data_IF_727979859904
#
_entry.id   IF_727979859904
#
_cell.length_a   1.000
_cell.length_b   1.000
_cell.length_c   1.000
_cell.angle_alpha   90.00
_cell.angle_beta   90.00
_cell.angle_gamma   90.00
#
_symmetry.space_group_name_H-M   'P 1'
#
loop_
_entity.id
_entity.type
_entity.pdbx_description
1 polymer ?
#
# COMPACT_ATOMS: atom_id res chain seq x y z
N UNK A 1 -7.37 -14.23 -23.92
CA UNK A 1 -8.09 -14.60 -22.65
C UNK A 1 -7.92 -13.92 -21.91
N UNK A 2 -8.69 -13.47 -21.56
CA UNK A 2 -8.35 -12.49 -19.47
C UNK A 2 -8.84 -13.59 -18.65
N UNK A 3 -7.82 -13.86 -17.51
CA UNK A 3 -8.50 -14.50 -16.64
C UNK A 3 -9.40 -13.76 -15.44
N UNK A 4 -10.26 -14.89 -15.68
CA UNK A 4 -11.40 -14.48 -14.93
C UNK A 4 -11.62 -14.31 -13.28
N UNK A 5 -11.43 -13.22 -13.25
CA UNK A 5 -11.06 -13.14 -11.40
C UNK A 5 -10.35 -12.02 -10.84
N UNK A 6 -10.43 -11.09 -11.21
CA UNK A 6 -9.70 -9.97 -10.56
C UNK A 6 -10.35 -8.91 -10.92
N UNK A 7 -10.53 -7.99 -9.67
CA UNK A 7 -10.53 -6.38 -10.06
C UNK A 7 -11.15 -5.61 -9.01
N UNK A 8 -10.60 -5.82 -8.03
CA UNK A 8 -10.09 -5.12 -7.24
C UNK A 8 -9.03 -3.90 -7.35
N UNK A 9 -8.87 -3.20 -7.92
CA UNK A 9 -7.42 -2.84 -8.41
C UNK A 9 -6.19 -2.51 -6.88
N UNK A 10 -4.96 -3.06 -7.36
CA UNK A 10 -4.31 -3.18 -6.64
C UNK A 10 -4.06 -1.94 -5.33
N UNK A 11 -4.38 -0.65 -6.13
CA UNK A 11 -4.65 0.71 -5.59
C UNK A 11 -5.91 0.78 -4.36
N UNK A 12 -6.95 -0.04 -4.84
CA UNK A 12 -8.41 -0.34 -4.21
C UNK A 12 -7.88 -1.14 -2.71
N UNK A 13 -7.28 -2.11 -2.70
CA UNK A 13 -7.05 -3.13 -1.73
C UNK A 13 -5.77 -2.29 -1.09
N UNK A 14 -5.03 -1.62 -1.27
CA UNK A 14 -4.06 -0.50 -0.79
C UNK A 14 -4.80 0.34 -0.02
N UNK A 15 -5.76 0.89 -0.20
CA UNK A 15 -6.72 1.58 0.34
C UNK A 15 -7.16 0.97 1.43
N UNK A 16 -7.85 -0.22 1.23
CA UNK A 16 -8.46 -0.60 2.07
C UNK A 16 -7.53 -1.38 3.19
N UNK A 17 -6.30 -1.68 2.57
CA UNK A 17 -5.18 -1.87 3.87
C UNK A 17 -4.97 -0.86 4.63
N UNK A 18 -4.79 0.32 3.92
CA UNK A 18 -4.80 1.48 4.68
C UNK A 18 -5.82 2.47 5.81
N UNK A 19 -7.06 0.90 5.04
CA UNK A 19 -8.38 1.47 6.35
C UNK A 19 -8.17 0.75 7.62
N UNK A 20 -7.32 -0.03 7.75
CA UNK A 20 -6.85 -1.14 8.54
C UNK A 20 -5.27 -0.77 9.37
N UNK A 21 -4.53 -0.16 8.73
CA UNK A 21 -3.37 0.44 9.42
C UNK A 21 -4.22 1.92 11.01
N UNK A 22 -3.75 1.38 12.11
CA UNK A 22 -3.86 2.49 12.97
C UNK A 22 -3.11 3.53 12.36
N UNK A 23 -3.58 4.11 11.83
CA UNK A 23 -2.63 5.34 11.39
C UNK A 23 -3.02 6.74 12.43
N UNK A 24 -2.79 6.23 13.71
CA UNK A 24 -2.79 7.01 15.16
C UNK A 24 -1.62 7.85 15.18
N UNK A 25 -1.83 8.50 14.74
CA UNK A 25 -1.72 10.54 15.37
C UNK A 25 0.15 10.32 15.41
N UNK A 26 0.98 9.72 15.74
CA UNK A 26 2.30 9.74 15.74
C UNK A 26 3.13 10.56 14.62
N UNK A 27 2.79 9.53 13.43
CA UNK A 27 4.10 9.62 12.10
C UNK A 27 3.30 10.94 11.24
N UNK A 28 2.10 10.70 11.05
CA UNK A 28 1.29 11.93 10.47
C UNK A 28 0.50 13.07 10.75
N UNK A 29 0.26 12.64 12.57
CA UNK A 29 -0.16 13.67 13.48
C UNK A 29 -1.30 14.53 13.30
N UNK A 30 -2.33 13.51 12.38
CA UNK A 30 -3.52 13.63 12.13
C UNK A 30 -4.65 12.61 12.30
N UNK A 31 -5.79 12.26 12.73
CA UNK A 31 -6.93 11.38 12.65
C UNK A 31 -7.27 10.78 11.53
N UNK A 32 -7.49 9.59 11.23
CA UNK A 32 -7.62 8.44 10.16
C UNK A 32 -8.44 9.28 8.92
N UNK A 33 -9.45 10.04 9.61
CA UNK A 33 -10.56 10.37 8.76
C UNK A 33 -10.26 11.71 7.92
N UNK A 34 -9.55 12.79 8.49
CA UNK A 34 -8.59 13.93 8.54
C UNK A 34 -7.91 13.40 7.54
N UNK A 35 -6.92 12.06 7.91
CA UNK A 35 -5.86 11.58 6.67
C UNK A 35 -6.80 11.10 5.21
N UNK A 36 -7.83 10.65 5.39
CA UNK A 36 -8.60 10.09 4.18
C UNK A 36 -8.90 11.37 3.06
N UNK A 37 -9.62 11.90 4.04
CA UNK A 37 -10.50 13.80 3.81
C UNK A 37 -9.63 14.39 2.88
N UNK A 38 -8.27 14.86 3.40
CA UNK A 38 -6.98 15.99 3.28
C UNK A 38 -5.80 15.97 2.57
N UNK A 39 -5.75 14.01 2.63
CA UNK A 39 -4.16 14.14 2.05
C UNK A 39 -4.59 13.59 0.92
N UNK A 40 -3.25 13.81 0.04
CA UNK A 40 -3.05 13.30 -1.35
C UNK A 40 -2.37 11.47 -1.53
N UNK A 41 -3.10 10.92 -2.30
CA UNK A 41 -2.37 9.65 -2.10
C UNK A 41 -1.95 9.01 -3.32
N UNK A 42 -0.48 9.29 -3.73
CA UNK A 42 -0.18 8.48 -5.17
C UNK A 42 0.77 7.94 -5.31
N UNK A 43 0.75 6.86 -6.35
CA UNK A 43 0.88 5.73 -6.54
C UNK A 43 2.14 5.98 -6.92
N UNK A 44 3.32 5.72 -6.18
CA UNK A 44 4.96 5.98 -6.51
C UNK A 44 5.25 4.79 -7.51
N UNK A 45 5.07 3.36 -7.08
CA UNK A 45 5.68 2.23 -7.45
C UNK A 45 4.94 0.89 -7.28
N UNK A 46 4.54 0.10 -8.26
CA UNK A 46 4.21 -1.38 -8.23
C UNK A 46 5.34 -2.32 -8.90
N UNK A 47 5.61 -3.48 -8.34
CA UNK A 47 6.64 -4.00 -9.02
C UNK A 47 6.22 -5.53 -8.30
N UNK A 48 6.40 -6.69 -9.53
CA UNK A 48 5.91 -8.00 -9.25
C UNK A 48 7.76 -8.85 -8.94
N UNK A 49 7.55 -9.61 -7.82
CA UNK A 49 9.06 -10.17 -7.58
C UNK A 49 8.82 -11.52 -7.55
N UNK A 50 9.40 -12.17 -8.04
CA UNK A 50 9.70 -14.03 -7.88
C UNK A 50 11.05 -14.08 -6.89
N UNK A 51 10.89 -14.87 -5.83
CA UNK A 51 12.05 -14.92 -4.87
C UNK A 51 12.40 -16.35 -4.86
N UNK A 52 13.50 -17.10 -5.71
CA UNK A 52 13.90 -18.46 -5.99
C UNK A 52 14.59 -19.31 -4.71
N UNK A 53 14.82 -18.14 -4.12
CA UNK A 53 15.83 -18.34 -2.37
C UNK A 53 14.48 -19.57 -1.50
N UNK A 54 13.38 -19.14 -1.90
CA UNK A 54 12.64 -20.50 -1.05
C UNK A 54 12.06 -21.66 -1.67
N UNK A 55 11.78 -22.24 -1.11
CA UNK A 55 11.00 -23.74 -2.07
C UNK A 55 9.53 -23.71 -1.28
N UNK A 56 8.15 -23.77 -2.34
CA UNK A 56 8.46 -23.19 -3.93
C UNK A 56 8.91 -21.76 -4.07
N UNK A 57 9.29 -21.22 -5.13
CA UNK A 57 9.71 -19.57 -4.88
C UNK A 57 8.41 -18.92 -4.62
N UNK A 58 8.91 -17.88 -3.71
CA UNK A 58 8.12 -16.65 -3.27
C UNK A 58 7.62 -15.33 -4.30
N UNK A 59 6.46 -15.66 -4.90
CA UNK A 59 6.03 -14.79 -5.75
C UNK A 59 5.56 -13.73 -5.01
N UNK A 60 5.93 -12.25 -4.83
CA UNK A 60 5.41 -11.06 -4.58
C UNK A 60 4.92 -10.01 -5.09
N UNK A 61 4.17 -9.50 -4.37
CA UNK A 61 3.48 -7.78 -5.54
C UNK A 61 4.03 -6.75 -4.12
N UNK A 62 4.72 -5.53 -4.46
CA UNK A 62 5.08 -4.68 -3.76
C UNK A 62 4.55 -3.45 -4.33
N UNK A 63 3.77 -2.70 -3.28
CA UNK A 63 3.05 -1.45 -3.86
C UNK A 63 3.97 0.15 -2.73
N UNK A 64 4.19 0.90 -3.08
CA UNK A 64 4.32 2.00 -2.59
C UNK A 64 3.54 3.16 -2.75
N UNK A 65 3.09 3.81 -1.97
CA UNK A 65 2.39 4.94 -2.03
C UNK A 65 2.88 6.22 -1.44
N UNK A 66 3.02 7.22 -2.03
CA UNK A 66 3.50 8.77 -1.46
C UNK A 66 2.09 9.42 -0.53
N UNK A 67 2.16 9.50 0.32
CA UNK A 67 1.18 10.27 0.93
C UNK A 67 1.52 12.01 1.46
N UNK A 68 1.07 13.16 0.60
CA UNK A 68 1.35 14.19 0.70
C UNK A 68 0.45 14.76 1.45
N UNK A 69 0.25 15.75 2.58
CA UNK A 69 -0.77 17.08 3.18
C UNK A 69 -1.62 17.48 1.83
N UNK A 70 -2.43 18.42 1.96
CA UNK A 70 -3.53 19.16 1.14
C UNK A 70 -2.49 20.61 0.34
N UNK A 71 -1.51 20.82 0.94
CA UNK A 71 -0.44 21.78 0.11
C UNK A 71 0.62 20.91 -0.48
N UNK A 72 0.20 19.62 -1.16
CA UNK A 72 1.03 18.22 -2.07
C UNK A 72 2.06 18.42 -0.89
N UNK A 73 2.85 18.69 0.09
CA UNK A 73 4.28 18.53 1.26
C UNK A 73 3.81 17.22 1.16
N UNK A 74 5.19 16.36 1.26
CA UNK A 74 5.47 14.91 0.95
C UNK A 74 5.28 15.10 2.87
N UNK A 75 4.80 13.98 3.25
CA UNK A 75 4.67 13.72 4.84
C UNK A 75 5.42 11.97 5.16
N UNK A 76 4.74 11.14 4.18
CA UNK A 76 5.00 9.98 4.29
C UNK A 76 5.24 9.06 2.83
N UNK A 77 5.63 7.85 3.12
CA UNK A 77 5.65 6.92 2.15
C UNK A 77 5.04 5.23 3.10
N UNK A 78 3.97 4.85 2.75
CA UNK A 78 3.68 3.46 2.55
C UNK A 78 3.43 2.44 1.54
N UNK A 79 4.54 1.29 2.20
CA UNK A 79 5.26 0.19 1.44
C UNK A 79 4.00 -0.98 1.73
N UNK A 80 3.69 -1.60 0.90
CA UNK A 80 2.84 -2.81 1.57
C UNK A 80 3.37 -3.97 -0.16
N UNK A 81 3.63 -5.10 0.50
CA UNK A 81 4.28 -6.69 0.35
C UNK A 81 3.12 -7.20 0.36
N UNK A 82 2.56 -8.12 -0.87
CA UNK A 82 1.46 -9.23 -1.06
C UNK A 82 1.95 -10.15 -1.41
N UNK A 83 1.33 -11.05 -1.25
CA UNK A 83 1.25 -12.68 -2.07
C UNK A 83 0.68 -12.50 -3.23
N UNK A 84 0.88 -13.57 -3.86
CA UNK A 84 0.34 -14.26 -5.31
C UNK A 84 -1.54 -13.87 -5.17
N UNK A 85 -2.19 -14.39 -4.28
CA UNK A 85 -3.01 -14.28 -3.39
C UNK A 85 -3.86 -12.86 -2.95
N UNK A 86 -2.96 -11.89 -3.07
CA UNK A 86 -3.18 -10.21 -2.61
C UNK A 86 -3.17 -10.50 -1.22
N UNK A 87 -2.87 -11.48 -0.12
CA UNK A 87 -2.69 -11.45 1.15
C UNK A 87 -1.94 -10.54 1.48
N UNK A 88 -1.43 -9.84 2.35
CA UNK A 88 -0.50 -8.83 2.84
C UNK A 88 0.65 -9.64 3.64
N UNK A 89 1.78 -9.66 3.26
CA UNK A 89 2.87 -10.05 3.94
C UNK A 89 3.28 -9.25 4.92
N UNK A 90 3.30 -8.00 4.86
CA UNK A 90 4.29 -7.12 5.19
C UNK A 90 3.78 -5.60 4.84
N UNK A 91 3.62 -4.63 5.69
CA UNK A 91 3.62 -3.40 5.32
C UNK A 91 4.13 -2.39 6.20
N UNK A 92 4.61 -1.60 5.64
CA UNK A 92 5.09 -0.32 6.76
C UNK A 92 4.70 1.10 6.14
N UNK A 93 4.49 2.13 7.04
CA UNK A 93 4.42 3.39 6.94
C UNK A 93 5.59 4.24 7.24
N UNK A 94 6.74 4.45 6.52
CA UNK A 94 8.41 5.51 6.82
C UNK A 94 7.54 6.89 6.86
N UNK A 95 8.50 7.95 7.20
CA UNK A 95 8.39 9.08 6.18
C UNK A 95 9.73 9.26 5.04
#
# INVERSE_FOLDING_TARGET
>A
MQPRGVDTPLFLQSRIAMRNIPLTNRLLRADFDTVMEKYHFHDRMVSFNKNFEFEPPLDTITCIIAINDDEDSHCASYRAIFDYDMNIIDDVLSR
#
